data_IF_547333817792
#
_entry.id   IF_547333817792
#
_cell.length_a   1.000
_cell.length_b   1.000
_cell.length_c   1.000
_cell.angle_alpha   90.00
_cell.angle_beta   90.00
_cell.angle_gamma   90.00
#
_symmetry.space_group_name_H-M   'P 1'
#
loop_
_entity.id
_entity.type
_entity.pdbx_description
1 polymer ?
#
# COMPACT_ATOMS: atom_id res chain seq x y z
N UNK A 1 -1.46 3.60 14.13
CA UNK A 1 -1.01 4.74 13.21
C UNK A 1 0.15 5.52 13.74
N UNK A 2 -0.35 6.29 14.82
CA UNK A 2 0.30 7.03 15.53
C UNK A 2 2.26 6.69 15.35
N UNK A 3 2.46 5.77 15.79
CA UNK A 3 3.71 4.84 15.96
C UNK A 3 4.30 4.61 14.83
N UNK A 4 3.60 3.77 13.57
CA UNK A 4 4.57 4.16 12.56
C UNK A 4 4.52 5.40 11.87
N UNK A 5 3.75 6.67 11.70
CA UNK A 5 4.26 7.80 11.33
C UNK A 5 5.14 8.42 11.93
N UNK A 6 5.66 8.24 13.67
CA UNK A 6 6.68 8.37 14.28
C UNK A 6 7.92 8.09 14.12
N UNK A 7 7.83 6.69 13.77
CA UNK A 7 8.59 5.72 13.44
C UNK A 7 10.32 6.40 13.11
N UNK A 8 10.08 6.44 12.18
CA UNK A 8 11.36 6.99 11.53
C UNK A 8 12.26 8.03 11.60
N UNK A 9 11.42 9.28 12.72
CA UNK A 9 12.50 10.46 13.32
C UNK A 9 12.73 9.62 14.70
N UNK A 10 12.08 8.94 15.35
CA UNK A 10 12.71 8.12 16.45
C UNK A 10 13.33 7.13 16.40
N UNK A 11 14.09 6.61 15.06
CA UNK A 11 14.95 5.71 14.62
C UNK A 11 16.21 6.14 14.39
N UNK A 12 16.06 7.29 13.67
CA UNK A 12 17.32 8.02 12.74
C UNK A 12 18.01 8.99 13.85
N UNK A 13 19.33 7.97 14.06
CA UNK A 13 20.09 9.17 15.05
C UNK A 13 20.40 10.85 14.48
N UNK A 14 20.07 11.67 14.94
CA UNK A 14 20.40 13.31 14.49
C UNK A 14 18.92 13.81 13.90
N UNK A 15 18.18 13.38 14.29
CA UNK A 15 16.89 14.30 13.39
C UNK A 15 16.61 15.35 13.97
N UNK A 16 16.73 16.84 13.36
CA UNK A 16 16.59 18.07 13.56
C UNK A 16 15.65 18.09 14.64
N UNK A 17 15.57 18.57 15.65
CA UNK A 17 14.54 18.98 16.50
C UNK A 17 13.26 19.27 16.19
N UNK A 18 13.14 20.35 14.72
CA UNK A 18 11.77 20.61 14.21
C UNK A 18 11.24 19.49 12.98
N UNK A 19 12.33 18.63 13.03
CA UNK A 19 11.33 17.32 11.86
C UNK A 19 10.77 16.38 12.90
N UNK A 20 11.02 16.20 14.34
CA UNK A 20 10.81 15.25 15.53
C UNK A 20 9.87 15.94 15.82
N UNK A 21 9.65 17.03 15.81
CA UNK A 21 8.11 18.11 16.05
C UNK A 21 7.10 17.70 14.94
N UNK A 22 7.26 17.80 13.78
CA UNK A 22 6.72 17.66 12.47
C UNK A 22 6.07 16.31 12.42
N UNK A 23 6.97 15.10 12.62
CA UNK A 23 6.87 13.93 13.12
C UNK A 23 5.85 13.95 14.13
N UNK A 24 5.74 14.09 15.33
CA UNK A 24 4.54 13.81 16.22
C UNK A 24 3.60 14.44 15.95
N UNK A 25 3.71 15.94 15.50
CA UNK A 25 2.10 16.13 15.08
C UNK A 25 1.39 15.50 13.65
N UNK A 26 2.03 14.91 12.73
CA UNK A 26 1.43 14.03 11.95
C UNK A 26 0.60 12.57 12.57
N UNK A 27 1.73 12.60 13.06
CA UNK A 27 1.33 10.99 14.25
C UNK A 27 0.48 11.49 14.89
N UNK A 28 0.02 12.06 15.52
CA UNK A 28 -1.05 13.21 16.42
C UNK A 28 -2.24 13.06 14.97
N UNK A 29 -2.39 13.62 14.44
CA UNK A 29 -3.49 13.93 12.87
C UNK A 29 -3.65 12.58 12.46
N UNK A 30 -3.15 11.54 12.25
CA UNK A 30 -2.79 10.46 12.08
C UNK A 30 -3.66 9.58 12.81
N UNK A 31 -3.26 9.46 14.39
CA UNK A 31 -4.06 8.62 15.60
C UNK A 31 -5.80 9.40 15.65
N UNK A 32 -5.52 10.73 15.56
CA UNK A 32 -7.17 11.80 15.28
C UNK A 32 -8.59 11.63 14.48
N UNK A 33 -7.47 11.28 13.00
CA UNK A 33 -8.01 10.51 11.94
C UNK A 33 -8.33 9.46 12.34
N UNK A 34 -7.65 8.43 12.58
CA UNK A 34 -8.33 6.84 12.67
C UNK A 34 -8.89 6.61 13.82
N UNK A 35 -9.11 7.82 15.11
CA UNK A 35 -10.32 7.54 16.04
C UNK A 35 -11.63 8.18 15.46
N UNK A 36 -11.64 9.49 15.05
CA UNK A 36 -12.90 9.63 14.22
C UNK A 36 -13.24 8.30 13.21
N UNK A 37 -12.73 8.30 12.37
CA UNK A 37 -13.21 7.13 11.32
C UNK A 37 -13.97 5.59 11.83
N UNK A 38 -12.87 5.35 13.01
CA UNK A 38 -13.57 3.70 13.70
C UNK A 38 -14.24 4.41 14.90
N UNK A 39 -14.88 5.83 15.14
CA UNK A 39 -15.37 5.77 16.34
C UNK A 39 -17.02 6.13 15.27
N UNK A 40 -16.95 6.99 14.30
CA UNK A 40 -18.47 6.83 13.54
C UNK A 40 -18.92 5.49 13.09
N UNK A 41 -20.41 6.02 13.36
CA UNK A 41 -21.27 4.10 12.58
C UNK A 41 -21.44 5.14 10.86
N UNK A 42 -21.52 6.06 10.48
CA UNK A 42 -21.74 6.76 9.16
C UNK A 42 -20.35 5.69 8.13
N UNK A 43 -20.53 5.84 6.87
CA UNK A 43 -19.39 5.92 5.82
C UNK A 43 -18.56 7.14 6.20
N UNK A 44 -17.15 6.29 6.42
CA UNK A 44 -16.35 7.87 6.50
C UNK A 44 -15.58 7.73 4.87
N UNK A 45 -14.17 8.02 4.85
CA UNK A 45 -13.14 8.46 3.97
C UNK A 45 -12.39 7.15 3.62
N UNK A 46 -12.27 6.40 4.99
CA UNK A 46 -12.11 4.92 4.63
C UNK A 46 -12.42 3.88 4.06
N UNK A 47 -11.99 3.46 2.63
CA UNK A 47 -12.71 2.25 1.94
C UNK A 47 -12.24 0.88 2.80
N UNK A 48 -13.24 0.11 2.39
CA UNK A 48 -12.86 -1.69 3.60
C UNK A 48 -12.65 -1.44 5.01
N UNK A 49 -13.26 -0.46 5.51
CA UNK A 49 -12.85 -0.21 6.98
C UNK A 49 -13.27 -1.46 8.05
N UNK A 50 -14.47 -2.17 7.27
CA UNK A 50 -14.66 -3.68 8.06
C UNK A 50 -14.04 -4.76 7.29
N UNK A 51 -13.20 -4.46 6.19
CA UNK A 51 -12.87 -5.93 5.72
C UNK A 51 -11.09 -6.21 6.92
N UNK A 52 -11.61 -7.55 7.25
CA UNK A 52 -10.42 -7.26 8.35
C UNK A 52 -8.37 -8.12 7.59
N UNK A 53 -8.68 -9.08 6.94
CA UNK A 53 -7.84 -8.96 5.96
C UNK A 53 -7.03 -8.09 5.18
N UNK A 54 -7.81 -7.23 4.16
CA UNK A 54 -7.40 -6.06 3.56
C UNK A 54 -6.88 -4.87 4.56
N UNK A 55 -7.67 -4.36 5.65
CA UNK A 55 -6.83 -3.62 6.46
C UNK A 55 -5.48 -3.93 7.10
N UNK A 56 -5.47 -5.39 7.74
CA UNK A 56 -4.43 -5.99 8.82
C UNK A 56 -3.26 -6.13 7.81
N UNK A 57 -3.59 -6.52 6.24
CA UNK A 57 -2.15 -6.78 5.76
C UNK A 57 -1.68 -5.09 5.16
N UNK A 58 -2.85 -4.25 4.62
CA UNK A 58 -2.27 -2.91 4.53
C UNK A 58 -1.63 -2.26 5.70
N UNK A 59 -1.95 -2.43 6.73
CA UNK A 59 -0.95 -1.90 8.16
C UNK A 59 0.34 -2.49 8.23
N UNK A 60 0.04 -3.77 7.92
CA UNK A 60 1.57 -4.67 8.56
C UNK A 60 2.30 -4.15 7.40
N UNK A 61 2.09 -4.21 5.98
CA UNK A 61 3.09 -3.31 4.86
C UNK A 61 3.81 -2.27 5.28
N UNK A 62 2.52 -1.56 5.10
CA UNK A 62 3.14 -0.14 5.51
C UNK A 62 4.46 -0.34 6.52
N UNK A 63 4.11 -0.75 7.98
CA UNK A 63 4.89 -0.95 9.32
C UNK A 63 6.00 -1.53 8.95
N UNK A 64 6.08 -2.52 8.39
CA UNK A 64 7.02 -3.48 8.00
C UNK A 64 8.07 -3.10 7.12
N UNK A 65 7.57 -2.08 6.24
CA UNK A 65 8.15 -1.30 5.04
C UNK A 65 9.00 -0.34 5.76
N UNK A 66 7.77 0.94 6.25
CA UNK A 66 8.76 1.84 6.97
C UNK A 66 9.62 1.15 8.10
N UNK A 67 9.75 0.26 8.60
CA UNK A 67 10.46 -0.58 9.51
C UNK A 67 11.78 -0.89 9.44
N UNK A 68 11.54 -1.32 8.09
CA UNK A 68 12.85 -2.02 7.42
C UNK A 68 13.46 -1.24 6.70
N UNK A 69 12.93 0.40 5.92
CA UNK A 69 13.94 1.31 5.77
C UNK A 69 14.38 2.02 6.52
N UNK A 70 13.96 2.24 7.87
CA UNK A 70 14.57 3.20 8.94
C UNK A 70 16.03 2.21 9.34
N UNK A 71 15.97 0.67 9.40
CA UNK A 71 17.00 0.12 10.09
C UNK A 71 18.09 -0.45 8.19
N UNK A 72 17.56 0.07 7.35
CA UNK A 72 18.83 0.10 6.03
C UNK A 72 19.45 1.88 6.37
N UNK A 73 18.78 2.80 6.80
CA UNK A 73 19.10 3.77 7.24
C UNK A 73 20.20 4.10 8.09
N UNK A 74 20.14 3.42 9.12
CA UNK A 74 20.85 3.22 10.34
C UNK A 74 21.81 2.23 10.02
N UNK A 75 21.85 1.28 8.97
CA UNK A 75 22.50 0.43 8.47
C UNK A 75 23.96 0.90 8.04
N UNK A 76 24.34 1.94 8.12
CA UNK A 76 25.58 2.41 7.25
C UNK A 76 26.20 2.75 8.49
N UNK A 77 26.16 2.98 9.61
CA UNK A 77 26.96 2.77 11.34
C UNK A 77 27.07 1.86 11.53
N UNK A 78 28.74 2.21 12.07
CA UNK A 78 30.04 1.21 12.51
C UNK A 78 28.92 0.27 14.21
N UNK A 79 28.79 -0.83 13.46
CA UNK A 79 27.99 -1.71 15.17
C UNK A 79 26.68 -1.82 15.19
N UNK A 80 25.86 -1.32 14.34
CA UNK A 80 24.46 -0.91 14.06
C UNK A 80 23.38 -2.11 13.94
N UNK A 81 22.71 -2.16 14.70
CA UNK A 81 21.44 -3.65 14.02
C UNK A 81 20.59 -3.57 12.50
N UNK A 82 20.68 -2.50 11.93
CA UNK A 82 20.54 -2.17 10.86
C UNK A 82 21.68 -2.79 9.78
N UNK A 83 22.51 -3.26 10.12
CA UNK A 83 23.89 -3.61 8.92
C UNK A 83 23.35 -4.51 7.98
N UNK A 84 22.71 -5.70 8.75
CA UNK A 84 22.18 -6.86 7.88
C UNK A 84 20.57 -7.09 7.20
N UNK A 85 20.40 -5.74 7.15
CA UNK A 85 18.88 -5.30 6.76
C UNK A 85 19.92 -4.85 5.59
N UNK A 86 20.30 -3.91 5.61
CA UNK A 86 21.29 -2.64 4.20
C UNK A 86 21.84 -3.99 3.70
N UNK A 87 22.63 -4.85 3.64
CA UNK A 87 23.28 -5.65 2.92
C UNK A 87 22.37 -6.98 2.87
N UNK A 88 20.99 -7.42 3.15
CA UNK A 88 20.39 -7.39 2.31
C UNK A 88 19.51 -7.22 0.90
N UNK A 89 19.64 -6.03 1.39
CA UNK A 89 18.76 -5.16 0.67
C UNK A 89 19.40 -4.45 -0.43
N UNK A 90 20.86 -4.88 -0.43
CA UNK A 90 22.01 -4.45 -1.74
C UNK A 90 21.49 -5.39 -2.40
N UNK A 91 21.66 -6.76 -2.12
CA UNK A 91 21.52 -7.89 -2.89
C UNK A 91 19.82 -8.02 -3.62
N UNK A 92 18.91 -7.91 -2.93
CA UNK A 92 17.72 -7.89 -3.56
C UNK A 92 17.31 -6.45 -3.73
N UNK A 93 17.88 -5.32 -4.29
CA UNK A 93 18.27 -4.40 -5.14
C UNK A 93 18.91 -4.23 -6.16
N UNK A 94 19.98 -5.31 -6.05
CA UNK A 94 20.76 -6.00 -7.42
C UNK A 94 20.35 -7.26 -8.32
N UNK A 95 18.81 -7.63 -7.44
CA UNK A 95 18.83 -8.62 -8.03
C UNK A 95 17.10 -8.20 -9.19
N UNK A 96 16.84 -7.27 -8.78
CA UNK A 96 15.83 -6.26 -9.06
C UNK A 96 15.94 -4.90 -10.01
N UNK A 97 17.83 -4.95 -9.81
CA UNK A 97 18.07 -4.18 -11.53
C UNK A 97 18.41 -5.00 -12.74
N UNK A 98 16.79 -4.78 -13.45
CA UNK A 98 17.20 -5.55 -14.52
C UNK A 98 16.16 -4.40 -15.37
N UNK A 99 16.98 -4.20 -17.19
CA UNK A 99 16.09 -3.61 -18.01
C UNK A 99 14.21 -3.14 -17.81
N UNK A 100 13.77 -2.27 -17.70
CA UNK A 100 12.82 -1.48 -17.69
C UNK A 100 12.02 -1.94 -15.86
N UNK A 101 12.86 -2.54 -15.00
CA UNK A 101 11.92 -2.85 -13.54
C UNK A 101 11.84 -1.03 -13.19
N UNK A 102 10.18 -1.26 -12.59
CA UNK A 102 9.86 -0.31 -11.59
C UNK A 102 10.84 0.38 -10.55
N UNK A 103 11.76 -0.79 -10.20
CA UNK A 103 12.94 -0.66 -9.12
C UNK A 103 14.09 -0.05 -9.90
N UNK A 104 14.51 -0.30 -10.77
CA UNK A 104 15.35 0.22 -11.82
C UNK A 104 15.15 1.38 -11.84
N UNK A 105 13.73 1.73 -12.25
CA UNK A 105 13.18 3.35 -13.16
C UNK A 105 13.50 4.27 -11.57
N UNK A 106 12.66 3.78 -10.52
CA UNK A 106 13.08 4.35 -9.45
C UNK A 106 14.43 4.64 -8.82
N UNK A 107 15.36 3.75 -8.98
CA UNK A 107 16.63 4.35 -8.77
C UNK A 107 17.02 5.03 -9.05
N UNK A 108 17.07 5.17 -10.84
CA UNK A 108 17.41 6.01 -11.57
C UNK A 108 16.77 7.66 -11.33
N UNK A 109 15.86 7.67 -10.54
CA UNK A 109 15.39 8.79 -10.57
C UNK A 109 15.57 9.50 -9.07
N UNK A 110 15.96 8.57 -8.52
CA UNK A 110 16.45 9.36 -6.64
C UNK A 110 18.27 9.38 -6.72
N UNK A 111 19.03 8.67 -7.64
CA UNK A 111 20.35 8.80 -7.71
C UNK A 111 20.98 9.27 -8.55
N UNK A 112 21.47 10.69 -8.41
CA UNK A 112 22.67 11.50 -9.47
C UNK A 112 23.69 11.42 -9.80
N UNK A 113 24.14 10.65 -9.30
CA UNK A 113 25.73 9.74 -9.14
C UNK A 113 25.99 8.04 -9.11
N UNK A 114 25.93 7.37 -9.71
CA UNK A 114 26.04 5.73 -9.77
C UNK A 114 27.56 5.37 -8.89
N UNK A 115 28.12 6.56 -8.63
CA UNK A 115 29.60 6.07 -7.06
C UNK A 115 29.50 6.64 -5.62
N UNK A 116 27.81 6.69 -5.27
CA UNK A 116 27.90 7.78 -4.31
C UNK A 116 27.31 6.18 -3.48
N UNK A 117 27.42 6.67 -1.44
CA UNK A 117 27.57 5.98 -0.52
C UNK A 117 25.86 6.28 -0.58
N UNK A 118 25.37 7.15 -0.76
CA UNK A 118 24.07 7.27 -1.00
C UNK A 118 23.11 6.81 -1.83
N UNK A 119 23.74 6.38 -3.07
CA UNK A 119 22.95 5.71 -4.23
C UNK A 119 22.96 3.86 -3.84
N UNK A 120 23.78 3.22 -2.80
CA UNK A 120 23.56 2.28 -2.26
C UNK A 120 22.42 2.02 -1.46
N UNK A 121 22.20 3.32 -0.39
CA UNK A 121 21.21 3.58 0.72
C UNK A 121 19.83 3.47 -0.14
N UNK A 122 19.87 4.38 -1.28
CA UNK A 122 18.68 3.93 -2.16
C UNK A 122 18.66 2.81 -2.96
N UNK A 123 19.34 2.16 -3.40
CA UNK A 123 18.90 0.74 -3.85
C UNK A 123 18.52 -0.31 -3.00
N UNK A 124 18.86 -0.17 -1.88
CA UNK A 124 19.09 -1.09 -0.87
C UNK A 124 17.26 -0.95 -0.33
N UNK A 125 16.79 0.27 -0.32
CA UNK A 125 15.87 0.77 0.31
C UNK A 125 14.86 0.42 -0.79
N UNK A 126 15.00 0.79 -2.03
CA UNK A 126 14.35 0.25 -3.25
C UNK A 126 13.75 -0.84 -3.14
N UNK A 127 14.68 -1.90 -3.25
CA UNK A 127 14.74 -3.28 -3.16
C UNK A 127 13.85 -3.77 -1.92
N UNK A 128 14.12 -3.62 -1.30
CA UNK A 128 13.57 -3.74 0.29
C UNK A 128 11.99 -3.72 -0.05
N UNK A 129 11.51 -2.27 -0.42
CA UNK A 129 10.14 -1.71 0.12
C UNK A 129 9.61 -2.57 -1.44
N UNK A 130 9.89 -2.36 -2.58
CA UNK A 130 9.41 -3.39 -3.68
C UNK A 130 9.34 -4.63 -3.16
N UNK A 131 10.45 -5.28 -2.47
CA UNK A 131 10.10 -6.69 -2.33
C UNK A 131 8.92 -6.75 -1.17
N UNK A 132 8.64 -6.21 0.14
CA UNK A 132 7.62 -6.31 0.99
C UNK A 132 6.58 -6.00 0.13
N UNK A 133 6.55 -4.97 -0.84
CA UNK A 133 5.23 -5.04 -1.32
C UNK A 133 4.90 -6.21 -2.32
N UNK A 134 5.60 -6.65 -3.14
CA UNK A 134 5.44 -7.57 -3.60
C UNK A 134 4.80 -9.45 -2.72
N UNK A 135 5.69 -9.35 -1.86
CA UNK A 135 5.67 -10.06 -0.84
C UNK A 135 3.90 -10.03 0.01
N UNK A 136 3.87 -8.84 0.08
CA UNK A 136 2.74 -8.19 0.59
C UNK A 136 1.23 -8.68 -0.21
N UNK A 137 1.93 -8.60 -1.35
CA UNK A 137 0.62 -9.27 -2.73
C UNK A 137 0.01 -10.21 -2.81
N UNK A 138 1.38 -11.46 -2.82
CA UNK A 138 1.30 -12.65 -2.25
C UNK A 138 0.49 -13.46 -1.36
N UNK A 139 0.99 -12.95 -0.15
CA UNK A 139 0.10 -13.45 1.06
C UNK A 139 -1.30 -13.11 1.20
N UNK A 140 -1.51 -11.57 0.62
CA UNK A 140 -3.04 -11.17 0.68
C UNK A 140 -4.30 -11.72 -0.39
N UNK A 141 -3.49 -12.83 -1.79
CA UNK A 141 -3.96 -13.42 -2.49
C UNK A 141 -4.26 -15.22 -2.29
N UNK A 142 -2.99 -15.38 -1.04
CA UNK A 142 -3.09 -16.62 -0.40
C UNK A 142 -4.29 -16.50 0.58
N UNK A 143 -4.36 -15.30 1.86
CA UNK A 143 -5.27 -15.69 2.11
C UNK A 143 -6.45 -15.27 2.01
N UNK A 144 -6.75 -14.44 0.81
CA UNK A 144 -8.41 -14.31 0.45
C UNK A 144 -8.63 -15.57 -0.45
N UNK A 145 -7.92 -16.55 -0.94
CA UNK A 145 -8.13 -17.52 -1.44
C UNK A 145 -8.39 -18.23 -0.09
N UNK A 146 -7.63 -18.71 1.25
CA UNK A 146 -7.80 -19.51 1.80
C UNK A 146 -9.01 -19.05 3.00
N UNK A 147 -8.91 -18.09 3.07
CA UNK A 147 -10.74 -17.42 3.90
C UNK A 147 -11.72 -17.18 3.48
N UNK A 148 -12.19 -17.47 4.30
CA UNK A 148 -14.17 -17.60 3.43
C UNK A 148 -14.65 -16.00 3.57
N UNK A 149 -13.79 -15.27 3.66
CA UNK A 149 -14.11 -13.54 3.54
C UNK A 149 -14.68 -13.15 2.87
N UNK A 150 -15.65 -12.19 2.51
CA UNK A 150 -16.53 -11.47 3.41
C UNK A 150 -17.56 -12.08 3.96
N UNK A 151 -17.49 -13.44 3.34
CA UNK A 151 -18.71 -14.38 4.10
C UNK A 151 -18.94 -14.93 5.57
N UNK A 152 -17.96 -14.45 6.70
CA UNK A 152 -17.69 -14.54 7.73
C UNK A 152 -19.37 -13.88 8.98
N UNK A 153 -19.25 -13.88 10.32
CA UNK A 153 -20.19 -14.44 11.08
C UNK A 153 -20.86 -12.50 11.14
N UNK A 154 -20.75 -11.43 10.46
CA UNK A 154 -21.23 -10.22 10.63
C UNK A 154 -21.55 -10.43 8.61
N UNK A 155 -22.61 -10.38 8.15
CA UNK A 155 -23.14 -9.70 7.41
C UNK A 155 -22.29 -8.62 7.04
N UNK A 156 -21.23 -8.18 5.31
CA UNK A 156 -20.92 -7.36 4.89
C UNK A 156 -21.49 -6.39 4.22
N UNK A 157 -21.48 -5.16 4.97
CA UNK A 157 -22.51 -4.26 4.82
C UNK A 157 -21.44 -3.20 3.15
N UNK A 158 -22.00 -3.48 1.89
CA UNK A 158 -21.12 -3.00 1.12
C UNK A 158 -21.55 -1.20 1.21
N UNK A 159 -22.06 -0.78 1.47
CA UNK A 159 -22.18 0.86 2.01
C UNK A 159 -21.18 1.21 2.75
N UNK A 160 -21.20 0.43 4.29
CA UNK A 160 -19.78 1.29 4.91
C UNK A 160 -18.83 0.85 4.27
N UNK A 161 -18.28 -0.20 3.84
CA UNK A 161 -17.17 -0.59 3.18
C UNK A 161 -16.93 -0.11 1.77
N UNK A 162 -17.56 0.48 0.70
CA UNK A 162 -17.25 0.82 0.00
C UNK A 162 -18.54 1.97 -0.39
N UNK A 163 -17.96 3.56 0.77
CA UNK A 163 -18.97 4.66 0.61
C UNK A 163 -19.32 5.56 -0.47
N UNK A 164 -18.30 5.20 -1.55
CA UNK A 164 -18.07 5.72 -2.84
C UNK A 164 -18.97 5.20 -3.56
N UNK A 165 -19.25 4.24 -3.52
CA UNK A 165 -20.25 3.30 -4.09
C UNK A 165 -21.65 3.00 -4.10
N UNK A 166 -22.67 3.91 -5.33
CA UNK A 166 -23.84 3.65 -5.07
C UNK A 166 -24.63 2.01 -5.10
N UNK A 167 -25.24 1.51 -4.73
CA UNK A 167 -25.87 0.31 -4.64
C UNK A 167 -27.43 0.29 -5.43
N UNK A 168 -27.72 1.90 -5.04
CA UNK A 168 -29.02 2.18 -5.91
C UNK A 168 -29.27 2.64 -7.00
N UNK A 169 -28.13 3.01 -7.46
CA UNK A 169 -27.94 3.97 -9.05
C UNK A 169 -27.88 3.21 -10.00
N UNK A 170 -28.25 1.70 -9.99
CA UNK A 170 -28.68 0.58 -11.30
C UNK A 170 -28.68 -0.60 -10.98
N UNK A 171 -29.43 -0.98 -12.23
CA UNK A 171 -29.86 -2.60 -12.13
C UNK A 171 -28.34 -3.65 -12.57
N UNK A 172 -27.42 -2.97 -12.76
CA UNK A 172 -25.92 -3.35 -12.56
C UNK A 172 -24.97 -3.37 -11.80
N UNK A 173 -25.34 -3.57 -10.41
CA UNK A 173 -23.84 -3.58 -9.44
C UNK A 173 -22.67 -4.05 -9.56
N UNK A 174 -23.10 -5.81 -10.18
CA UNK A 174 -21.80 -6.46 -10.56
C UNK A 174 -20.55 -5.94 -11.48
N UNK A 175 -21.21 -5.51 -12.78
CA UNK A 175 -20.73 -5.20 -13.64
C UNK A 175 -19.84 -3.68 -13.35
N UNK A 176 -20.62 -3.04 -12.50
CA UNK A 176 -19.89 -1.66 -12.29
C UNK A 176 -18.56 -2.30 -11.14
N UNK A 177 -19.12 -3.46 -10.12
CA UNK A 177 -17.73 -3.28 -9.43
C UNK A 177 -16.71 -4.45 -9.98
N UNK A 178 -16.84 -4.86 -10.74
CA UNK A 178 -15.92 -5.48 -11.91
C UNK A 178 -15.41 -4.52 -12.73
N UNK A 179 -15.62 -3.87 -13.21
CA UNK A 179 -15.14 -2.73 -13.86
C UNK A 179 -13.92 -1.79 -12.97
N UNK A 180 -14.62 -1.52 -11.37
CA UNK A 180 -13.90 -0.54 -10.77
C UNK A 180 -12.48 -2.00 -10.23
N UNK A 181 -13.10 -2.74 -10.17
CA UNK A 181 -11.72 -4.38 -9.62
C UNK A 181 -11.00 -4.19 -10.75
N UNK A 182 -11.00 -3.81 -12.24
CA UNK A 182 -10.50 -3.91 -12.98
C UNK A 182 -9.29 -2.79 -12.80
N UNK A 183 -9.97 -1.81 -13.09
CA UNK A 183 -9.47 -0.20 -12.68
C UNK A 183 -8.14 -0.02 -11.88
N UNK A 184 -8.65 -0.70 -10.79
CA UNK A 184 -7.46 -0.47 -9.15
C UNK A 184 -6.32 -1.28 -9.59
N UNK A 185 -6.65 -2.60 -10.17
CA UNK A 185 -5.49 -3.42 -10.96
C UNK A 185 -5.03 -3.21 -11.74
N UNK A 186 -5.33 -2.62 -13.07
CA UNK A 186 -5.02 -1.70 -13.89
C UNK A 186 -3.85 -0.65 -13.39
N UNK A 187 -4.51 0.67 -12.35
CA UNK A 187 -3.57 1.53 -11.86
C UNK A 187 -2.54 0.51 -11.01
N UNK A 188 -2.81 -0.47 -10.59
CA UNK A 188 -2.37 -0.94 -9.49
C UNK A 188 -0.84 -1.74 -9.78
N UNK A 189 -0.85 -2.18 -11.48
CA UNK A 189 0.13 -2.65 -11.77
C UNK A 189 1.38 -1.29 -12.77
N UNK A 190 0.33 -0.01 -13.56
CA UNK A 190 0.97 0.91 -14.08
C UNK A 190 1.56 2.31 -13.34
N UNK A 191 1.15 2.40 -11.80
CA UNK A 191 1.42 3.22 -10.98
C UNK A 191 2.98 3.12 -10.53
N UNK A 192 3.55 1.49 -10.19
CA UNK A 192 5.09 1.68 -9.82
C UNK A 192 6.17 2.25 -10.87
N UNK A 193 5.93 2.36 -12.59
CA UNK A 193 6.36 2.76 -13.35
C UNK A 193 6.16 4.38 -13.67
N UNK A 194 4.99 5.15 -13.66
CA UNK A 194 4.22 6.19 -13.76
C UNK A 194 4.69 6.91 -12.43
N UNK A 195 4.47 6.63 -11.36
CA UNK A 195 4.96 7.74 -10.36
C UNK A 195 6.40 7.89 -10.51
N UNK A 196 7.58 7.48 -10.49
CA UNK A 196 8.36 7.68 -10.80
C UNK A 196 8.74 8.31 -11.77
N UNK A 197 8.70 8.57 -12.89
CA UNK A 197 8.41 8.95 -14.23
C UNK A 197 8.09 10.83 -14.03
N UNK A 198 6.68 10.80 -13.14
CA UNK A 198 6.27 12.07 -13.32
C UNK A 198 6.94 12.62 -12.36
N UNK A 199 7.69 12.36 -11.26
CA UNK A 199 8.33 12.69 -10.44
C UNK A 199 9.69 13.41 -11.07
N UNK A 200 10.72 12.40 -12.10
CA UNK A 200 11.11 13.00 -12.89
C UNK A 200 10.99 14.17 -13.92
N UNK A 201 9.82 14.04 -14.48
CA UNK A 201 9.29 15.09 -15.33
C UNK A 201 9.10 16.47 -14.49
N UNK A 202 8.77 16.01 -13.66
CA UNK A 202 8.54 17.26 -12.27
C UNK A 202 10.10 18.27 -11.55
N UNK A 203 11.09 17.15 -11.75
CA UNK A 203 12.10 17.86 -11.41
C UNK A 203 12.62 19.16 -11.60
N UNK A 204 12.67 18.94 -13.08
CA UNK A 204 12.97 20.25 -13.33
C UNK A 204 11.92 21.64 -13.15
N UNK A 205 11.01 21.79 -12.77
CA UNK A 205 9.93 22.24 -11.85
C UNK A 205 10.28 22.84 -10.80
N UNK A 206 10.97 21.93 -9.94
CA UNK A 206 11.32 21.69 -8.71
C UNK A 206 12.64 21.98 -8.00
N UNK A 207 13.32 22.75 -8.94
CA UNK A 207 14.91 22.80 -8.16
C UNK A 207 15.50 22.78 -7.42
N UNK A 208 14.93 21.56 -7.00
CA UNK A 208 15.90 20.75 -5.87
C UNK A 208 15.49 19.29 -5.97
N UNK A 209 16.44 18.67 -6.03
CA UNK A 209 17.19 16.90 -5.83
C UNK A 209 16.93 16.94 -4.50
N UNK A 210 17.80 17.66 -3.75
CA UNK A 210 17.79 17.96 -2.28
C UNK A 210 16.79 17.25 -1.07
N UNK A 211 15.71 17.08 -2.17
CA UNK A 211 14.56 16.15 -0.73
C UNK A 211 15.77 14.94 -0.89
N UNK A 212 15.98 14.22 -1.10
CA UNK A 212 16.64 13.21 -1.08
C UNK A 212 17.63 12.45 -0.26
N UNK A 213 18.67 13.97 -0.06
CA UNK A 213 19.65 13.93 1.22
C UNK A 213 19.50 13.55 2.50
N UNK A 214 18.15 13.61 2.88
CA UNK A 214 17.90 13.40 4.14
C UNK A 214 16.99 11.52 4.50
N UNK A 215 17.39 10.84 4.72
CA UNK A 215 17.02 9.43 5.06
C UNK A 215 15.32 9.52 5.54
N UNK A 216 14.73 10.73 6.22
CA UNK A 216 13.69 10.47 6.64
C UNK A 216 12.84 10.73 5.29
N UNK A 217 12.76 11.33 4.48
CA UNK A 217 12.08 12.03 3.14
C UNK A 217 12.36 10.45 2.51
N UNK A 218 13.39 10.00 2.01
CA UNK A 218 13.79 8.88 1.20
C UNK A 218 12.81 7.37 1.58
N UNK A 219 12.95 7.19 3.16
CA UNK A 219 11.71 6.57 3.55
C UNK A 219 10.29 6.57 3.31
N UNK A 220 9.68 8.14 3.42
CA UNK A 220 8.91 8.30 3.41
C UNK A 220 8.28 7.97 1.84
N UNK A 221 9.23 8.79 0.56
CA UNK A 221 9.06 8.58 -0.75
C UNK A 221 9.29 7.05 -1.43
N UNK A 222 9.88 6.16 -0.81
CA UNK A 222 9.89 4.63 -1.22
C UNK A 222 8.71 4.30 -0.42
N UNK A 223 9.09 4.29 0.70
CA UNK A 223 7.73 3.63 1.02
C UNK A 223 6.16 3.91 0.32
N UNK A 224 5.76 5.11 0.24
CA UNK A 224 4.34 5.20 -0.62
C UNK A 224 4.22 4.84 -1.99
N UNK A 225 5.58 4.54 -2.58
CA UNK A 225 6.02 4.70 -3.70
C UNK A 225 5.70 2.78 -4.21
N UNK A 226 6.10 1.77 -3.31
CA UNK A 226 6.17 1.02 -2.99
C UNK A 226 4.81 0.15 -2.78
N UNK A 227 3.92 0.97 -1.76
CA UNK A 227 2.85 0.68 -0.99
C UNK A 227 1.70 0.81 -1.76
N UNK A 228 1.28 2.43 -2.58
CA UNK A 228 0.17 2.64 -3.15
C UNK A 228 -0.06 1.95 -4.10
N UNK A 229 0.88 1.38 -5.51
CA UNK A 229 0.26 0.15 -6.10
C UNK A 229 -0.34 -1.04 -5.51
N UNK A 230 0.82 -1.64 -4.76
CA UNK A 230 0.48 -2.74 -4.03
C UNK A 230 -1.22 -2.58 -3.23
N UNK A 231 -1.55 -1.56 -2.58
CA UNK A 231 -2.78 -1.14 -2.16
C UNK A 231 -4.00 -1.16 -2.80
N UNK A 232 -4.04 -0.59 -4.40
CA UNK A 232 -4.62 -0.58 -5.37
C UNK A 232 -4.81 -2.10 -6.16
N UNK A 233 -3.97 -2.47 -5.76
CA UNK A 233 -4.31 -4.37 -6.44
C UNK A 233 -4.78 -4.83 -5.58
N UNK A 234 -4.03 -4.65 -4.18
CA UNK A 234 -5.19 -5.70 -3.51
C UNK A 234 -6.67 -5.34 -3.33
N UNK A 235 -6.90 -3.77 -3.09
CA UNK A 235 -8.04 -3.07 -3.51
C UNK A 235 -9.07 -3.89 -4.61
N UNK A 236 -8.77 -3.67 -5.78
CA UNK A 236 -9.16 -4.46 -7.03
C UNK A 236 -9.68 -5.70 -6.88
N UNK A 237 -8.96 -6.56 -6.22
CA UNK A 237 -8.69 -8.28 -5.50
C UNK A 237 -9.84 -8.24 -5.10
N UNK A 238 -10.15 -7.60 -4.18
CA UNK A 238 -11.00 -7.53 -2.61
C UNK A 238 -12.33 -6.89 -3.04
N UNK A 239 -12.64 -5.73 -4.26
CA UNK A 239 -13.47 -5.67 -5.44
C UNK A 239 -14.20 -6.80 -5.86
N UNK A 240 -13.66 -6.91 -6.52
CA UNK A 240 -13.36 -8.38 -7.82
C UNK A 240 -14.22 -9.56 -6.46
N UNK A 241 -13.73 -10.02 -5.81
CA UNK A 241 -14.14 -11.17 -4.78
C UNK A 241 -15.78 -10.39 -4.25
N UNK A 242 -15.94 -9.43 -3.91
CA UNK A 242 -17.25 -9.23 -3.47
C UNK A 242 -18.11 -9.34 -4.41
N UNK A 243 -17.81 -8.67 -5.81
CA UNK A 243 -18.45 -8.88 -6.83
C UNK A 243 -18.94 -10.15 -7.46
N UNK A 244 -18.37 -11.24 -7.81
CA UNK A 244 -18.60 -12.81 -7.76
C UNK A 244 -19.36 -13.47 -6.33
N UNK A 245 -19.11 -12.38 -5.38
CA UNK A 245 -20.24 -13.29 -4.08
C UNK A 245 -21.31 -12.31 -4.23
N UNK A 246 -21.50 -11.58 -4.91
CA UNK A 246 -23.21 -11.37 -5.19
C UNK A 246 -23.51 -11.80 -6.49
N UNK A 247 -22.69 -11.96 -7.49
CA UNK A 247 -23.21 -12.66 -8.66
C UNK A 247 -23.43 -14.01 -8.30
N UNK A 248 -22.82 -15.32 -7.54
CA UNK A 248 -23.81 -16.23 -6.98
C UNK A 248 -24.66 -16.39 -6.35
N UNK A 249 -24.67 -15.07 -5.26
CA UNK A 249 -25.89 -15.17 -4.11
C UNK A 249 -27.05 -15.09 -5.18
N UNK A 250 -27.07 -13.62 -6.47
CA UNK A 250 -28.41 -13.37 -7.00
C UNK A 250 -28.78 -14.95 -7.45
N UNK A 251 -27.87 -15.75 -8.23
CA UNK A 251 -27.77 -16.93 -8.82
C UNK A 251 -28.50 -17.83 -8.46
N UNK A 252 -28.19 -18.16 -6.73
CA UNK A 252 -29.06 -18.94 -6.09
C UNK A 252 -30.37 -18.69 -5.47
N UNK A 253 -30.53 -17.71 -5.75
CA UNK A 253 -31.87 -16.95 -4.97
C UNK A 253 -33.44 -16.90 -6.56
N UNK A 254 -32.39 -16.92 -7.69
CA UNK A 254 -33.30 -17.05 -8.63
C UNK A 254 -33.50 -18.52 -9.00
N UNK A 255 -32.52 -19.39 -8.66
CA UNK A 255 -32.73 -20.97 -8.60
C UNK A 255 -33.50 -21.23 -7.37
N UNK A 256 -34.04 -20.83 -6.50
CA UNK A 256 -35.11 -21.09 -5.54
C UNK A 256 -35.91 -20.64 -5.75
N UNK A 257 -36.57 -19.34 -6.25
CA UNK A 257 -37.78 -18.75 -6.88
C UNK A 257 -37.96 -19.75 -7.83
N UNK A 258 -37.19 -20.03 -9.08
CA UNK A 258 -37.63 -20.92 -10.03
C UNK A 258 -38.22 -22.16 -9.34
N UNK A 259 -37.55 -22.82 -8.94
CA UNK A 259 -37.76 -24.29 -7.73
C UNK A 259 -39.13 -24.10 -7.45
N UNK A 260 -39.92 -22.38 -6.46
CA UNK A 260 -40.80 -22.65 -5.75
C UNK A 260 -41.73 -22.50 -7.09
N UNK A 261 -41.58 -21.76 -7.90
CA UNK A 261 -42.86 -21.36 -9.30
C UNK A 261 -42.91 -22.59 -10.80
N UNK A 262 -42.30 -23.66 -10.43
CA UNK A 262 -42.76 -24.67 -11.21
C UNK A 262 -44.31 -25.74 -10.99
N UNK A 263 -44.83 -25.66 -11.43
CA UNK A 263 -46.66 -26.48 -11.77
C UNK A 263 -46.20 -27.89 -11.50
N UNK A 264 -46.55 -28.30 -10.85
CA UNK A 264 -46.45 -29.45 -10.73
C UNK A 264 -47.48 -30.31 -11.84
#
# INVERSE_FOLDING_TARGET
MAFLIAMPSFALPGSALGLQDLSVIFALAGAALTLFEYGSSHPGLIEFRFAPPYNRIRFLTLLITVYLLSMVAVGGMAGSSGAGIREFGDVVGRALDFPFSPARIMTSVLSDDAASANTRIIKASVGVAYLVSLLSLAIFIVIIRLISWPAGRRSFNIWVNLPTFDPAAGLNIEERLLRDARINVLFGITLPFLLPMAAYMMSDYFHNYVAFSRDETLIWTVSLWAFLPANLIMRGIAIGKIARLIHDKRKRLHRHASAKFSPV
#
